data_IF_689307400450
#
_entry.id   IF_689307400450
#
_cell.length_a   1.000
_cell.length_b   1.000
_cell.length_c   1.000
_cell.angle_alpha   90.00
_cell.angle_beta   90.00
_cell.angle_gamma   90.00
#
_symmetry.space_group_name_H-M   'P 1'
#
loop_
_entity.id
_entity.type
_entity.pdbx_description
1 polymer ?
#
# COMPACT_ATOMS: atom_id res chain seq x y z
N UNK A 1 -8.33 12.69 3.99
CA UNK A 1 -6.85 11.62 3.30
C UNK A 1 -7.29 11.27 1.46
N UNK A 2 -6.02 11.31 0.58
CA UNK A 2 -6.13 11.37 -0.40
C UNK A 2 -6.38 9.75 -0.91
N UNK A 3 -6.31 9.35 -1.96
CA UNK A 3 -7.06 7.77 -1.86
C UNK A 3 -5.92 7.20 -3.31
N UNK A 4 -5.55 5.95 -3.34
CA UNK A 4 -4.77 5.47 -4.73
C UNK A 4 -5.87 4.91 -5.43
N UNK A 5 -5.09 4.62 -6.73
CA UNK A 5 -6.51 3.90 -7.61
C UNK A 5 -7.32 2.73 -7.09
N UNK A 6 -6.22 1.76 -5.87
CA UNK A 6 -6.80 0.69 -5.57
C UNK A 6 -7.18 0.77 -4.10
N UNK A 7 -7.66 1.86 -3.37
CA UNK A 7 -8.56 2.08 -1.91
C UNK A 7 -9.54 1.35 -1.57
N UNK A 8 -10.34 0.88 -2.77
CA UNK A 8 -11.48 -0.14 -3.12
C UNK A 8 -11.29 -1.51 -3.07
N UNK A 9 -10.05 -1.81 -3.60
CA UNK A 9 -9.32 -3.34 -3.23
C UNK A 9 -8.77 -3.18 -1.82
N UNK A 10 -8.11 -2.68 -1.61
CA UNK A 10 -7.67 -2.88 -0.01
C UNK A 10 -8.70 -2.47 1.14
N UNK A 11 -10.15 -1.84 1.04
CA UNK A 11 -10.53 -2.48 1.66
C UNK A 11 -11.89 -3.40 1.83
N UNK A 12 -12.04 -3.62 0.57
CA UNK A 12 -12.45 -5.23 -0.08
C UNK A 12 -11.51 -6.38 0.71
N UNK A 13 -10.13 -6.44 0.72
CA UNK A 13 -9.74 -6.97 1.05
C UNK A 13 -9.29 -7.07 2.95
N UNK A 14 -9.85 -6.13 3.14
CA UNK A 14 -10.43 -6.07 4.89
C UNK A 14 -8.83 -5.13 5.68
N UNK A 15 -8.23 -4.59 4.63
CA UNK A 15 -7.04 -3.87 5.51
C UNK A 15 -6.84 -3.05 6.11
N UNK A 16 -6.04 -2.67 7.45
CA UNK A 16 -6.57 -2.23 8.24
C UNK A 16 -5.93 -0.57 7.33
N UNK A 17 -6.75 0.26 7.26
CA UNK A 17 -6.33 1.68 6.56
C UNK A 17 -6.49 2.85 7.22
N UNK A 18 -4.97 3.73 7.63
CA UNK A 18 -4.67 4.87 7.83
C UNK A 18 -4.23 6.06 7.44
N UNK A 19 -4.03 7.01 7.87
CA UNK A 19 -3.05 7.94 7.83
C UNK A 19 -1.38 7.91 7.09
N UNK A 20 -1.04 8.05 5.97
CA UNK A 20 0.54 7.68 5.53
C UNK A 20 0.80 9.21 4.54
N UNK A 21 1.45 10.26 4.40
CA UNK A 21 1.91 11.01 3.68
C UNK A 21 0.61 12.36 3.80
N UNK A 22 -0.84 11.68 4.29
CA UNK A 22 -1.46 12.74 3.80
C UNK A 22 -2.85 11.67 2.67
N UNK A 23 -2.05 10.25 2.16
CA UNK A 23 -2.88 8.93 2.30
C UNK A 23 -3.93 8.40 2.64
N UNK A 24 -4.60 7.26 2.22
CA UNK A 24 -5.67 6.68 3.09
C UNK A 24 -5.07 5.28 2.76
N UNK A 25 -3.93 4.85 3.45
CA UNK A 25 -3.43 3.74 2.60
C UNK A 25 -3.66 2.38 3.63
N UNK A 26 -3.08 1.24 3.19
CA UNK A 26 -3.47 -0.33 3.61
C UNK A 26 -2.21 -0.20 4.66
N UNK A 27 -2.26 -0.11 6.04
CA UNK A 27 -1.00 -0.11 6.95
C UNK A 27 -1.06 -1.77 7.23
N UNK A 28 -1.85 -2.91 7.47
CA UNK A 28 -1.28 -4.33 7.24
C UNK A 28 -3.31 -4.82 6.92
N UNK A 29 -2.55 -5.84 6.53
CA UNK A 29 -4.21 -7.24 6.01
C UNK A 29 -4.58 -8.06 7.17
N UNK A 30 -3.11 -8.94 7.14
CA UNK A 30 -2.94 -10.05 7.96
C UNK A 30 -2.29 -9.83 9.36
N UNK A 31 -1.36 -9.01 9.23
CA UNK A 31 0.10 -8.39 10.47
C UNK A 31 0.62 -8.34 9.59
N UNK A 32 1.63 -7.70 10.33
CA UNK A 32 2.85 -6.74 9.56
C UNK A 32 3.79 -7.73 10.09
N UNK A 33 3.56 -8.79 10.74
CA UNK A 33 4.72 -10.35 11.18
C UNK A 33 4.27 -10.88 9.99
N UNK A 34 3.40 -11.10 9.79
CA UNK A 34 2.71 -11.94 8.30
C UNK A 34 2.93 -11.64 7.09
N UNK A 35 3.08 -10.50 7.13
CA UNK A 35 3.00 -10.23 5.37
C UNK A 35 4.80 -9.56 5.58
N UNK A 36 5.74 -9.39 6.51
CA UNK A 36 6.91 -9.55 6.47
C UNK A 36 7.37 -10.92 5.98
N UNK A 37 7.33 -12.34 6.97
CA UNK A 37 7.45 -13.39 6.29
C UNK A 37 6.83 -13.47 4.95
N UNK A 38 5.77 -12.82 4.03
CA UNK A 38 5.53 -13.37 3.35
C UNK A 38 5.86 -13.03 2.19
N UNK A 39 7.01 -11.20 2.59
CA UNK A 39 7.83 -10.88 1.60
C UNK A 39 9.41 -11.50 1.52
N UNK A 40 9.56 -12.10 3.09
CA UNK A 40 10.53 -13.10 3.06
C UNK A 40 11.30 -14.15 2.59
N UNK A 41 10.15 -15.22 2.61
CA UNK A 41 9.77 -16.29 2.42
C UNK A 41 9.10 -16.96 0.99
N UNK A 42 8.64 -15.98 0.71
CA UNK A 42 7.35 -15.59 -0.95
C UNK A 42 7.86 -14.57 -1.30
N UNK A 43 6.18 -14.25 -1.78
CA UNK A 43 6.69 -12.50 -2.77
C UNK A 43 5.29 -12.06 -1.87
N UNK A 44 5.30 -10.36 -1.72
CA UNK A 44 4.73 -9.46 -1.17
C UNK A 44 4.31 -8.47 -2.26
N UNK A 45 3.34 -7.90 -2.28
CA UNK A 45 3.08 -7.09 -3.16
C UNK A 45 2.38 -5.71 -2.82
N UNK A 46 2.92 -4.82 -3.00
CA UNK A 46 2.63 -3.27 -2.30
C UNK A 46 2.18 -2.43 -3.29
N UNK A 47 1.33 -1.60 -2.66
CA UNK A 47 0.95 -0.42 -3.33
C UNK A 47 1.47 0.79 -3.16
N UNK A 48 2.21 1.06 -4.32
CA UNK A 48 3.52 2.56 -3.59
C UNK A 48 2.58 3.51 -4.68
N UNK A 49 1.70 3.71 -4.78
CA UNK A 49 1.03 4.53 -6.45
C UNK A 49 0.96 6.15 -5.54
N UNK A 50 0.44 6.15 -4.47
CA UNK A 50 0.98 7.46 -3.73
C UNK A 50 2.50 8.08 -3.80
N UNK A 51 3.54 7.39 -4.04
CA UNK A 51 4.70 8.15 -4.89
C UNK A 51 4.51 8.94 -6.37
N UNK A 52 5.22 10.15 -5.92
CA UNK A 52 5.56 10.85 -7.00
C UNK A 52 6.45 10.42 -8.27
N UNK A 53 5.66 10.68 -9.83
CA UNK A 53 7.18 10.30 -10.81
C UNK A 53 7.50 11.63 -11.66
N UNK A 54 8.40 11.73 -12.16
CA UNK A 54 8.61 12.90 -12.43
C UNK A 54 9.33 12.52 -14.00
N UNK A 55 9.08 13.30 -14.82
CA UNK A 55 9.97 12.69 -16.35
C UNK A 55 10.22 14.14 -16.39
N UNK A 56 11.92 14.10 -17.11
CA UNK A 56 12.83 15.03 -17.46
C UNK A 56 13.20 15.04 -18.65
N UNK A 57 13.17 15.83 -19.52
CA UNK A 57 13.28 15.60 -20.75
C UNK A 57 13.93 17.00 -21.83
N UNK A 58 14.73 17.02 -22.40
CA UNK A 58 15.72 17.69 -23.51
C UNK A 58 16.94 17.37 -24.14
#
# INVERSE_FOLDING_TARGET
MKETPLTETHIALGARMAEFAGYNMPIEYEGISAEHQAVREHVGVFDVSHMGEFWVKG
#
